data_IF_867863882446
#
_entry.id   IF_867863882446
#
_cell.length_a   1.000
_cell.length_b   1.000
_cell.length_c   1.000
_cell.angle_alpha   90.00
_cell.angle_beta   90.00
_cell.angle_gamma   90.00
#
_symmetry.space_group_name_H-M   'P 1'
#
loop_
_entity.id
_entity.type
_entity.pdbx_description
1 polymer ?
#
# COMPACT_ATOMS: atom_id res chain seq x y z
N UNK A 1 -14.66 -3.84 13.37
CA UNK A 1 -13.68 -4.93 13.22
C UNK A 1 -12.43 -4.71 13.75
N UNK A 2 -11.57 -5.90 14.39
CA UNK A 2 -10.68 -4.90 15.60
C UNK A 2 -9.19 -4.69 14.56
N UNK A 3 -8.97 -3.49 15.12
CA UNK A 3 -7.34 -2.97 15.03
C UNK A 3 -6.69 -3.65 15.23
N UNK A 4 -6.74 -4.38 16.79
CA UNK A 4 -5.51 -5.60 17.20
C UNK A 4 -4.68 -6.44 16.19
N UNK A 5 -5.25 -6.62 15.38
CA UNK A 5 -4.30 -7.83 14.55
C UNK A 5 -3.53 -6.72 13.52
N UNK A 6 -3.94 -5.44 13.17
CA UNK A 6 -3.22 -4.88 12.37
C UNK A 6 -1.71 -4.30 12.27
N UNK A 7 -1.45 -3.89 13.64
CA UNK A 7 -0.24 -3.52 13.88
C UNK A 7 0.97 -5.33 13.85
N UNK A 8 0.36 -5.74 14.29
CA UNK A 8 1.90 -7.19 14.17
C UNK A 8 1.47 -7.68 13.05
N UNK A 9 0.58 -7.43 11.89
CA UNK A 9 0.83 -8.06 10.87
C UNK A 9 1.45 -7.40 10.21
N UNK A 10 1.34 -5.81 9.83
CA UNK A 10 2.14 -4.96 9.19
C UNK A 10 3.70 -5.25 9.43
N UNK A 11 4.12 -5.46 11.03
CA UNK A 11 5.17 -6.13 11.16
C UNK A 11 5.64 -7.21 10.81
N UNK A 12 4.96 -8.44 10.98
CA UNK A 12 5.53 -9.22 10.31
C UNK A 12 5.94 -8.94 8.46
N UNK A 13 5.09 -8.28 7.86
CA UNK A 13 4.93 -7.70 6.29
C UNK A 13 6.60 -7.19 6.10
N UNK A 14 7.03 -6.51 7.11
CA UNK A 14 7.96 -5.52 7.27
C UNK A 14 9.33 -6.35 7.06
N UNK A 15 9.23 -7.43 8.41
CA UNK A 15 9.91 -8.43 8.87
C UNK A 15 10.19 -9.45 7.58
N UNK A 16 9.32 -9.75 6.80
CA UNK A 16 9.32 -10.90 5.67
C UNK A 16 10.27 -9.96 4.45
N UNK A 17 10.39 -8.87 4.83
CA UNK A 17 11.11 -8.02 3.87
C UNK A 17 9.94 -7.83 2.52
N UNK A 18 8.80 -7.81 2.52
CA UNK A 18 7.69 -7.67 1.65
C UNK A 18 7.76 -6.08 0.99
N UNK A 19 8.00 -5.17 1.46
CA UNK A 19 8.34 -3.93 1.16
C UNK A 19 9.35 -3.81 0.31
N UNK A 20 10.66 -4.28 1.13
CA UNK A 20 11.70 -4.17 0.02
C UNK A 20 12.00 -5.00 -1.10
N UNK A 21 11.07 -6.20 -0.99
CA UNK A 21 11.14 -7.30 -2.16
C UNK A 21 10.47 -6.87 -3.41
N UNK A 22 8.89 -5.67 -3.09
CA UNK A 22 8.49 -5.04 -3.72
C UNK A 22 9.46 -3.64 -4.68
N UNK A 23 10.08 -3.19 -3.74
CA UNK A 23 10.83 -1.96 -4.29
C UNK A 23 11.81 -2.26 -5.13
N UNK A 24 12.25 -3.85 -5.40
CA UNK A 24 12.92 -4.01 -6.32
C UNK A 24 12.77 -4.90 -7.57
N UNK A 25 11.40 -5.33 -7.22
CA UNK A 25 11.19 -6.52 -8.17
C UNK A 25 9.86 -5.52 -9.07
N UNK A 26 9.01 -4.81 -8.48
CA UNK A 26 8.04 -4.13 -9.33
C UNK A 26 9.03 -2.79 -9.69
N UNK A 27 8.04 -3.06 -11.39
CA UNK A 27 8.79 -1.44 -12.01
C UNK A 27 7.46 -1.41 -13.47
N UNK A 28 6.90 0.17 -12.98
CA UNK A 28 6.19 0.62 -13.66
C UNK A 28 6.78 1.70 -14.40
N UNK A 29 6.73 1.68 -15.44
CA UNK A 29 7.65 3.10 -16.61
C UNK A 29 6.48 4.36 -15.73
N UNK A 30 7.47 5.81 -15.86
CA UNK A 30 6.97 6.91 -14.94
C UNK A 30 6.66 6.77 -13.94
N UNK A 31 6.50 8.13 -13.13
CA UNK A 31 6.33 8.64 -11.73
C UNK A 31 5.62 7.13 -11.14
N UNK A 32 4.50 6.49 -12.32
CA UNK A 32 3.54 5.76 -11.17
C UNK A 32 3.86 4.58 -10.51
N UNK A 33 5.29 4.18 -10.87
CA UNK A 33 6.38 3.08 -10.19
C UNK A 33 7.09 3.19 -8.86
N UNK A 34 7.12 4.75 -8.91
CA UNK A 34 7.69 5.53 -7.80
C UNK A 34 7.16 4.85 -6.49
N UNK A 35 8.43 4.48 -5.24
CA UNK A 35 8.04 3.99 -3.93
C UNK A 35 6.79 2.70 -4.17
N UNK A 36 7.33 1.91 -5.17
CA UNK A 36 6.47 0.75 -4.83
C UNK A 36 6.58 -0.56 -3.87
N UNK A 37 7.17 -0.53 -3.01
CA UNK A 37 7.29 -0.68 -1.50
C UNK A 37 6.27 -0.08 -0.31
N UNK A 38 6.30 1.23 -0.30
CA UNK A 38 5.24 1.60 0.58
C UNK A 38 4.26 1.36 -0.10
N UNK A 39 3.85 1.53 -1.21
CA UNK A 39 2.66 1.21 -2.12
C UNK A 39 1.95 -0.28 -1.87
N UNK A 40 3.01 -1.18 -1.60
CA UNK A 40 2.17 -2.47 -1.54
C UNK A 40 1.92 -2.55 -0.12
N UNK A 41 2.93 -1.87 0.84
CA UNK A 41 2.39 -1.98 2.51
C UNK A 41 1.36 -1.18 2.35
N UNK A 42 0.57 -0.28 1.63
CA UNK A 42 -0.56 0.49 1.76
C UNK A 42 -1.69 -0.64 1.38
N UNK A 43 -1.77 -1.24 0.25
CA UNK A 43 -2.18 -2.00 0.24
C UNK A 43 -2.45 -2.94 1.06
N UNK A 44 -1.52 -4.11 1.55
CA UNK A 44 -1.55 -4.96 2.72
C UNK A 44 -2.40 -4.06 4.14
N UNK A 45 -2.07 -3.13 4.13
CA UNK A 45 -2.72 -2.07 5.28
C UNK A 45 -4.13 -1.97 5.14
N UNK A 46 -4.50 -2.02 4.19
CA UNK A 46 -5.82 -1.71 3.32
C UNK A 46 -6.76 -3.24 3.56
N UNK A 47 -6.29 -4.05 3.27
CA UNK A 47 -6.87 -5.48 3.02
C UNK A 47 -6.75 -5.64 4.50
N UNK A 48 -6.24 -5.50 5.49
CA UNK A 48 -6.00 -6.16 6.48
C UNK A 48 -7.21 -5.31 7.43
N UNK A 49 -6.98 -4.30 7.32
CA UNK A 49 -8.63 -3.36 7.43
C UNK A 49 -9.63 -3.32 7.05
N UNK A 50 -10.02 -4.35 6.64
CA UNK A 50 -11.50 -5.08 5.82
C UNK A 50 -11.77 -4.39 4.16
N UNK A 51 -10.57 -4.01 3.62
CA UNK A 51 -10.90 -3.44 2.24
C UNK A 51 -10.93 -4.84 1.17
N UNK A 52 -11.91 -4.93 0.72
CA UNK A 52 -12.36 -6.31 -0.12
C UNK A 52 -11.77 -6.03 -1.81
N UNK A 53 -11.45 -4.60 -2.36
CA UNK A 53 -11.67 -4.27 -3.21
C UNK A 53 -9.94 -2.69 -3.62
N UNK A 54 -10.02 -2.77 -4.69
CA UNK A 54 -8.72 -1.67 -5.22
C UNK A 54 -9.47 -0.95 -4.51
N UNK A 55 -11.23 -0.63 -5.44
CA UNK A 55 -11.59 0.58 -5.27
C UNK A 55 -12.05 1.01 -3.76
N UNK A 56 -12.43 -0.03 -2.90
CA UNK A 56 -11.98 0.76 -1.33
C UNK A 56 -10.85 1.56 -0.62
N UNK A 57 -9.27 1.23 -1.96
CA UNK A 57 -8.35 1.44 -1.55
C UNK A 57 -8.29 3.67 -1.71
N UNK A 58 -9.28 3.48 -2.26
CA UNK A 58 -8.98 5.20 -2.84
C UNK A 58 -8.83 6.51 -1.67
N UNK A 59 -9.38 5.91 -0.27
CA UNK A 59 -8.70 6.77 1.00
C UNK A 59 -7.27 6.90 1.00
N UNK A 60 -6.85 5.94 0.60
CA UNK A 60 -5.27 5.70 0.87
C UNK A 60 -4.41 5.95 -0.54
N UNK A 61 -4.95 6.03 -1.51
CA UNK A 61 -4.65 6.00 -2.94
C UNK A 61 -4.41 7.77 -3.17
N UNK A 62 -5.00 8.79 -2.66
CA UNK A 62 -5.49 10.23 -2.93
C UNK A 62 -4.07 10.63 -3.14
N UNK A 63 -2.79 10.16 -1.78
CA UNK A 63 -1.28 11.30 -1.28
C UNK A 63 -0.99 10.99 -2.87
N UNK A 64 -0.77 10.97 -4.30
CA UNK A 64 -0.26 10.81 -5.12
C UNK A 64 -1.00 11.47 -6.21
N UNK A 65 -1.99 11.64 -6.36
CA UNK A 65 -2.63 12.55 -7.72
C UNK A 65 -2.84 13.98 -7.73
N UNK A 66 -1.92 14.62 -8.20
CA UNK A 66 -1.47 16.01 -8.78
C UNK A 66 -3.58 16.24 -8.98
N UNK A 67 -3.32 17.27 -7.88
CA UNK A 67 -5.03 17.64 -8.20
C UNK A 67 -5.54 18.33 -9.40
N UNK A 68 -6.20 17.58 -9.64
CA UNK A 68 -7.46 17.43 -11.26
C UNK A 68 -8.61 18.40 -11.34
N UNK A 69 -8.46 18.88 -9.90
CA UNK A 69 -9.60 20.68 -10.08
C UNK A 69 -9.09 21.58 -9.52
N UNK A 70 -8.84 22.99 -10.25
CA UNK A 70 -9.26 24.16 -9.72
C UNK A 70 -10.26 24.83 -9.71
#
# INVERSE_FOLDING_TARGET
MSAAGLVPMLRLARTAGLDQLAQVRLTVPSDKGANAGSKVMALVAGMLAGADSIDDMNVLRHGGMGRIFS
#
